data_IF_758029613358
#
_entry.id   IF_758029613358
#
_cell.length_a   1.000
_cell.length_b   1.000
_cell.length_c   1.000
_cell.angle_alpha   90.00
_cell.angle_beta   90.00
_cell.angle_gamma   90.00
#
_symmetry.space_group_name_H-M   'P 1'
#
loop_
_entity.id
_entity.type
_entity.pdbx_description
1 polymer ?
#
# COMPACT_ATOMS: atom_id res chain seq x y z
N UNK A 1 0.41 18.39 1.04
CA UNK A 1 -0.59 18.72 2.11
C UNK A 1 -1.92 18.64 1.16
N UNK A 2 -1.83 19.57 0.01
CA UNK A 2 -3.39 19.48 -0.72
C UNK A 2 -4.43 18.47 -1.20
N UNK A 3 -3.37 17.61 -1.89
CA UNK A 3 -3.33 16.57 -2.64
C UNK A 3 -4.50 15.84 -1.78
N UNK A 4 -3.97 15.42 -1.12
CA UNK A 4 -4.33 14.43 0.23
C UNK A 4 -5.53 14.64 0.41
N UNK A 5 -6.19 16.02 0.86
CA UNK A 5 -7.13 16.56 1.45
C UNK A 5 -8.26 16.16 0.82
N UNK A 6 -8.05 17.00 -0.31
CA UNK A 6 -8.58 16.20 -1.70
C UNK A 6 -9.04 14.71 -1.90
N UNK A 7 -7.84 13.81 -1.68
CA UNK A 7 -8.21 12.73 -2.07
C UNK A 7 -9.33 12.13 -0.72
N UNK A 8 -8.87 12.73 0.20
CA UNK A 8 -10.28 11.87 1.34
C UNK A 8 -10.88 12.79 1.33
N UNK A 9 -11.36 14.01 0.92
CA UNK A 9 -12.63 14.25 0.43
C UNK A 9 -13.45 13.73 -0.38
N UNK A 10 -12.80 13.38 -1.45
CA UNK A 10 -13.38 12.71 -3.22
C UNK A 10 -13.75 10.98 -2.43
N UNK A 11 -13.24 10.14 -1.65
CA UNK A 11 -13.56 8.76 -1.17
C UNK A 11 -14.60 9.09 -0.07
N UNK A 12 -14.56 10.11 0.99
CA UNK A 12 -15.45 10.15 2.03
C UNK A 12 -16.91 9.97 1.40
N UNK A 13 -17.71 8.89 2.56
CA UNK A 13 -19.13 8.36 2.05
C UNK A 13 -19.43 7.72 0.57
N UNK A 14 -18.34 7.25 -0.18
CA UNK A 14 -18.52 6.27 -1.12
C UNK A 14 -18.44 4.75 -1.20
N UNK A 15 -19.19 4.28 -1.58
CA UNK A 15 -19.23 2.30 -1.19
C UNK A 15 -17.55 2.35 -1.92
N UNK A 16 -16.83 2.27 -1.78
CA UNK A 16 -15.30 1.65 -2.12
C UNK A 16 -14.63 -0.04 -2.36
N UNK A 17 -15.01 -0.80 -3.56
CA UNK A 17 -14.44 -1.88 -3.46
C UNK A 17 -13.38 -2.04 -3.74
N UNK A 18 -12.28 -2.90 -2.98
CA UNK A 18 -11.09 -3.13 -3.21
C UNK A 18 -11.18 -4.67 -3.40
N UNK A 19 -10.50 -4.96 -4.46
CA UNK A 19 -10.17 -6.35 -4.44
C UNK A 19 -8.97 -6.34 -4.19
N UNK A 20 -8.95 -7.00 -3.21
CA UNK A 20 -7.33 -8.03 -2.99
C UNK A 20 -7.45 -9.26 -3.16
N UNK A 21 -6.56 -9.82 -3.60
CA UNK A 21 -6.64 -10.48 -4.30
C UNK A 21 -7.36 -12.28 -4.15
N UNK A 22 -7.72 -13.14 -4.91
CA UNK A 22 -8.63 -14.42 -5.05
C UNK A 22 -9.91 -14.81 -4.03
N UNK A 23 -10.62 -13.59 -3.62
CA UNK A 23 -11.56 -13.87 -2.33
C UNK A 23 -12.49 -12.58 -2.44
N UNK A 24 -13.29 -12.61 -3.48
CA UNK A 24 -14.38 -11.94 -3.53
C UNK A 24 -15.47 -11.83 -2.24
N UNK A 25 -15.14 -11.90 -1.08
CA UNK A 25 -16.06 -11.83 0.18
C UNK A 25 -16.95 -11.02 -0.21
N UNK A 26 -18.07 -10.95 -1.29
CA UNK A 26 -19.38 -10.10 -1.06
C UNK A 26 -20.08 -10.24 0.24
N UNK A 27 -19.81 -8.94 0.63
CA UNK A 27 -20.25 -8.90 2.50
C UNK A 27 -19.95 -7.32 2.87
N UNK A 28 -21.15 -6.80 2.89
CA UNK A 28 -20.99 -5.23 3.61
C UNK A 28 -20.27 -5.71 4.86
N UNK A 29 -18.92 -5.24 4.77
CA UNK A 29 -18.11 -4.81 6.16
C UNK A 29 -18.13 -4.21 6.96
N UNK A 30 -19.24 -3.02 7.25
CA UNK A 30 -19.32 -1.76 7.94
C UNK A 30 -18.10 -0.89 8.76
N UNK A 31 -16.26 -1.95 8.51
CA UNK A 31 -15.66 -1.07 9.15
C UNK A 31 -14.79 -0.10 7.95
N UNK A 32 -15.23 0.03 7.01
CA UNK A 32 -15.23 0.98 6.04
C UNK A 32 -15.61 2.62 6.67
N UNK A 33 -16.74 2.55 7.67
CA UNK A 33 -17.87 3.72 7.73
C UNK A 33 -16.88 4.23 9.29
N UNK A 34 -16.16 3.50 9.86
CA UNK A 34 -15.72 4.33 10.97
C UNK A 34 -14.89 5.49 11.06
N UNK A 35 -14.80 6.30 11.73
CA UNK A 35 -14.01 7.83 11.73
C UNK A 35 -12.04 7.19 11.49
N UNK A 36 -12.04 5.66 11.90
CA UNK A 36 -10.84 5.23 11.87
C UNK A 36 -9.45 5.13 10.16
N UNK A 37 -10.51 5.90 9.28
CA UNK A 37 -10.10 5.45 8.01
C UNK A 37 -9.09 6.42 8.14
N UNK A 38 -9.05 7.55 8.64
CA UNK A 38 -8.06 8.45 8.65
C UNK A 38 -6.73 8.23 9.50
N UNK A 39 -7.34 7.16 10.79
CA UNK A 39 -5.97 6.89 11.57
C UNK A 39 -5.09 5.62 11.03
N UNK A 40 -5.97 4.65 9.71
CA UNK A 40 -5.24 3.53 8.92
C UNK A 40 -4.39 4.52 7.81
N UNK A 41 -5.18 5.51 7.07
CA UNK A 41 -3.95 6.24 6.68
C UNK A 41 -2.80 6.85 7.32
N UNK A 42 -3.11 7.15 8.50
CA UNK A 42 -1.82 7.88 9.00
C UNK A 42 -0.83 6.28 9.43
N UNK A 43 -1.27 5.77 9.75
CA UNK A 43 -0.36 4.51 10.15
C UNK A 43 0.23 4.49 8.81
N UNK A 44 -0.54 3.90 7.63
CA UNK A 44 0.21 3.71 6.54
C UNK A 44 1.17 4.69 6.18
N UNK A 45 0.91 5.93 6.46
CA UNK A 45 1.85 7.00 6.04
C UNK A 45 3.27 7.23 6.96
N UNK A 46 2.76 7.03 8.09
CA UNK A 46 3.91 6.78 9.09
C UNK A 46 4.96 5.53 8.92
N UNK A 47 4.27 4.68 8.34
CA UNK A 47 5.07 3.41 8.08
C UNK A 47 6.04 3.76 6.67
N UNK A 48 5.39 3.91 5.94
CA UNK A 48 5.75 4.42 4.47
C UNK A 48 7.05 5.26 4.32
N UNK A 49 6.85 6.63 5.61
CA UNK A 49 7.93 7.70 5.60
C UNK A 49 9.22 6.86 6.62
N UNK A 50 8.57 6.35 7.45
CA UNK A 50 10.08 5.72 7.67
C UNK A 50 10.53 4.36 6.84
N UNK A 51 10.22 3.79 6.24
CA UNK A 51 10.60 2.81 5.33
C UNK A 51 11.50 3.41 3.80
N UNK A 52 10.84 5.05 3.77
CA UNK A 52 11.93 5.59 2.96
C UNK A 52 12.89 6.64 3.24
N UNK A 53 12.90 6.93 4.74
CA UNK A 53 14.31 7.38 4.99
C UNK A 53 15.32 6.11 5.24
N UNK A 54 14.75 4.72 5.30
CA UNK A 54 16.13 3.86 5.65
C UNK A 54 16.49 3.23 3.90
N UNK A 55 15.40 3.40 2.87
CA UNK A 55 15.85 2.79 1.78
C UNK A 55 16.41 3.80 1.19
N UNK A 56 16.28 5.17 0.98
CA UNK A 56 17.22 6.35 0.50
C UNK A 56 18.38 5.67 0.92
N UNK A 57 18.89 5.43 2.30
CA UNK A 57 20.15 5.64 2.60
C UNK A 57 20.88 4.20 2.28
N UNK A 58 20.30 3.32 1.37
CA UNK A 58 20.53 2.33 0.75
C UNK A 58 22.05 1.98 0.03
N UNK A 59 23.03 1.42 0.16
CA UNK A 59 24.06 1.59 -1.13
C UNK A 59 23.54 0.18 -2.06
N UNK A 60 24.23 0.23 -3.16
CA UNK A 60 23.96 -0.49 -4.05
C UNK A 60 24.27 -2.67 -3.40
N UNK A 61 25.26 -2.24 -2.73
CA UNK A 61 25.88 -3.54 -2.09
C UNK A 61 24.62 -3.74 -1.24
N UNK A 62 24.07 -3.18 -0.16
CA UNK A 62 22.84 -3.35 0.59
C UNK A 62 21.56 -3.91 -0.03
N UNK A 63 21.59 -3.27 -1.19
CA UNK A 63 19.68 -3.48 -1.94
C UNK A 63 20.43 -5.10 -2.38
N UNK A 64 21.94 -5.45 -2.99
CA UNK A 64 21.84 -7.17 -3.33
C UNK A 64 21.74 -7.53 -1.72
N UNK A 65 21.83 -7.72 -0.88
CA UNK A 65 22.32 -8.57 0.13
C UNK A 65 20.86 -9.50 0.01
N UNK A 66 20.75 -11.05 0.49
CA UNK A 66 19.77 -11.58 0.54
C UNK A 66 19.01 -12.42 1.43
N UNK A 67 17.29 -12.88 1.26
CA UNK A 67 16.37 -13.28 2.53
C UNK A 67 15.84 -14.25 2.20
N UNK A 68 15.85 -15.75 3.20
CA UNK A 68 14.95 -16.55 2.97
C UNK A 68 13.93 -16.33 2.65
N UNK A 69 12.71 -16.22 0.78
CA UNK A 69 11.19 -15.86 1.12
C UNK A 69 10.74 -17.49 1.54
N UNK A 70 9.55 -17.47 2.36
CA UNK A 70 9.05 -19.22 2.02
C UNK A 70 8.93 -19.75 1.03
N UNK A 71 8.06 -19.30 -0.03
CA UNK A 71 7.84 -19.69 -1.15
C UNK A 71 8.97 -19.85 -2.38
N UNK A 72 9.71 -18.81 -2.31
CA UNK A 72 10.46 -17.88 -3.15
C UNK A 72 11.77 -18.66 -3.26
N UNK A 73 12.18 -19.27 -2.14
CA UNK A 73 13.71 -19.27 -1.89
C UNK A 73 14.79 -17.83 -1.15
N UNK A 74 16.10 -18.26 -1.54
CA UNK A 74 17.06 -16.87 -1.64
C UNK A 74 16.80 -15.68 -2.34
N UNK A 75 16.41 -14.75 -2.01
CA UNK A 75 15.93 -13.46 -2.65
C UNK A 75 16.63 -12.23 -2.59
N UNK A 76 17.29 -11.53 -3.25
CA UNK A 76 17.99 -10.46 -2.83
C UNK A 76 16.65 -9.10 -2.45
N UNK A 77 17.07 -8.05 -1.54
CA UNK A 77 16.56 -7.18 -1.13
C UNK A 77 15.92 -6.21 -2.02
N UNK A 78 16.85 -6.22 -3.26
CA UNK A 78 15.91 -5.10 -4.44
C UNK A 78 14.65 -5.57 -4.61
N UNK A 79 14.97 -6.85 -4.96
CA UNK A 79 13.55 -7.94 -5.80
C UNK A 79 12.38 -7.39 -4.72
N UNK A 80 12.34 -7.52 -3.61
CA UNK A 80 11.13 -7.27 -2.86
C UNK A 80 10.95 -6.26 -2.44
N UNK A 81 11.64 -4.84 -2.97
CA UNK A 81 11.47 -3.36 -2.88
C UNK A 81 10.48 -2.84 -4.36
N UNK A 82 11.41 -3.83 -5.37
CA UNK A 82 10.83 -4.07 -6.60
C UNK A 82 8.93 -4.26 -6.41
N UNK A 83 9.03 -5.25 -5.75
CA UNK A 83 7.74 -5.69 -6.10
C UNK A 83 6.74 -5.08 -5.02
N UNK A 84 7.23 -4.89 -4.28
CA UNK A 84 6.34 -3.45 -2.99
C UNK A 84 6.17 -1.76 -3.94
N UNK A 85 7.22 -1.16 -4.57
CA UNK A 85 6.80 -0.54 -5.34
C UNK A 85 6.03 -0.97 -6.57
N UNK A 86 5.79 -1.88 -7.47
CA UNK A 86 4.86 -1.98 -8.42
C UNK A 86 3.34 -2.57 -7.54
N UNK A 87 3.60 -3.23 -6.34
CA UNK A 87 2.48 -3.13 -5.74
C UNK A 87 1.37 -2.16 -5.36
N UNK A 88 2.04 -0.95 -4.76
CA UNK A 88 1.34 0.74 -4.29
C UNK A 88 0.59 1.09 -5.63
N UNK A 89 1.43 1.03 -6.98
CA UNK A 89 0.81 1.65 -7.76
C UNK A 89 -0.42 1.16 -8.71
N UNK A 90 -0.09 -0.62 -8.55
CA UNK A 90 -1.45 -1.54 -8.80
C UNK A 90 -2.59 -1.13 -7.73
N UNK A 91 -2.45 -1.22 -6.83
CA UNK A 91 -3.77 -0.93 -6.06
C UNK A 91 -4.24 1.04 -6.21
N UNK A 92 -3.26 1.86 -6.15
CA UNK A 92 -3.28 2.91 -6.78
C UNK A 92 -4.87 3.13 -7.58
N UNK A 93 -4.11 2.79 -8.71
CA UNK A 93 -4.43 2.33 -10.19
C UNK A 93 -6.17 1.74 -9.81
N UNK A 94 -6.76 0.61 -9.14
CA UNK A 94 -7.76 0.27 -8.78
C UNK A 94 -8.06 0.88 -8.19
N UNK A 95 -7.86 1.87 -6.86
CA UNK A 95 -8.59 2.90 -6.51
C UNK A 95 -8.99 4.07 -7.55
N UNK A 96 -8.19 4.29 -8.55
CA UNK A 96 -9.06 5.94 -9.24
C UNK A 96 -10.05 5.03 -10.35
N UNK A 97 -10.08 3.45 -10.62
CA UNK A 97 -10.73 2.85 -11.50
C UNK A 97 -11.78 3.11 -10.66
N UNK A 98 -12.01 2.79 -9.29
CA UNK A 98 -13.41 2.38 -8.43
C UNK A 98 -14.01 3.75 -8.14
N UNK A 99 -13.27 5.26 -8.29
CA UNK A 99 -13.22 6.20 -8.09
C UNK A 99 -14.15 7.30 -9.46
N UNK A 100 -13.58 6.93 -10.81
CA UNK A 100 -14.43 7.20 -12.26
C UNK A 100 -15.72 6.94 -12.17
#
# INVERSE_FOLDING_TARGET
MNEYKQFLDEINGKNINFLIGSGASNGLIPTLWLPLFEKSFEELLGVHNRWASILVNLSESDLNRTMQHPDNGIVPLKQMLSLYAWHGKHHLEHIKIALS
#
